data_IF_722076621221
#
_entry.id   IF_722076621221
#
_cell.length_a   1.000
_cell.length_b   1.000
_cell.length_c   1.000
_cell.angle_alpha   90.00
_cell.angle_beta   90.00
_cell.angle_gamma   90.00
#
_symmetry.space_group_name_H-M   'P 1'
#
loop_
_entity.id
_entity.type
_entity.pdbx_description
1 polymer ?
#
# COMPACT_ATOMS: atom_id res chain seq x y z
N UNK A 1 -14.68 8.69 14.82
CA UNK A 1 -14.73 10.54 13.82
C UNK A 1 -15.94 10.62 13.59
N UNK A 2 -17.21 11.16 13.63
CA UNK A 2 -18.68 11.35 12.83
C UNK A 2 -18.03 11.70 11.83
N UNK A 3 -19.16 11.01 10.80
CA UNK A 3 -19.31 11.62 9.20
C UNK A 3 -19.15 12.97 8.76
N UNK A 4 -19.35 13.56 9.81
CA UNK A 4 -19.88 15.08 9.50
C UNK A 4 -18.38 15.97 9.59
N UNK A 5 -17.77 15.04 10.81
CA UNK A 5 -16.09 15.56 10.69
C UNK A 5 -15.36 15.14 9.28
N UNK A 6 -15.37 14.39 8.55
CA UNK A 6 -14.78 13.96 7.69
C UNK A 6 -15.28 14.80 6.27
N UNK A 7 -16.57 15.08 6.11
CA UNK A 7 -17.40 15.73 5.61
C UNK A 7 -16.17 17.30 5.53
N UNK A 8 -16.22 18.06 6.31
CA UNK A 8 -16.40 19.17 6.73
C UNK A 8 -14.78 19.20 6.15
N UNK A 9 -13.99 18.43 6.06
CA UNK A 9 -12.20 18.47 6.11
C UNK A 9 -11.94 17.95 5.00
N UNK A 10 -12.77 16.87 4.11
CA UNK A 10 -12.61 16.93 2.67
C UNK A 10 -12.99 18.20 2.06
N UNK A 11 -14.19 18.78 2.28
CA UNK A 11 -14.77 19.88 1.66
C UNK A 11 -13.34 21.22 1.73
N UNK A 12 -12.75 21.39 2.84
CA UNK A 12 -11.50 22.28 3.35
C UNK A 12 -10.63 21.60 2.12
N UNK A 13 -10.40 20.75 1.23
CA UNK A 13 -9.24 20.78 0.78
C UNK A 13 -9.15 22.34 -0.58
N UNK A 14 -8.73 22.70 -1.10
CA UNK A 14 -8.62 23.30 -2.20
C UNK A 14 -8.89 22.91 -3.46
N UNK A 15 -9.47 23.05 -4.00
CA UNK A 15 -9.21 22.35 -5.48
C UNK A 15 -10.87 21.19 -5.77
N UNK A 16 -11.30 21.29 -3.91
CA UNK A 16 -12.66 20.38 -3.95
C UNK A 16 -13.67 21.34 -4.34
N UNK A 17 -14.90 20.73 -4.91
CA UNK A 17 -16.20 21.72 -5.29
C UNK A 17 -16.88 21.23 -4.51
N UNK A 18 -17.65 19.77 -4.56
CA UNK A 18 -18.27 19.21 -3.85
C UNK A 18 -18.13 18.10 -2.76
N UNK A 19 -18.77 16.84 -2.37
CA UNK A 19 -18.15 15.98 -1.64
C UNK A 19 -19.71 15.03 -1.54
N UNK A 20 -19.45 13.72 -2.32
CA UNK A 20 -20.47 12.63 -1.56
C UNK A 20 -20.11 11.87 -0.99
N UNK A 21 -20.80 11.08 0.50
CA UNK A 21 -20.12 10.13 1.29
C UNK A 21 -21.70 9.11 1.15
N UNK A 22 -21.20 8.24 0.64
CA UNK A 22 -21.90 7.00 0.17
C UNK A 22 -21.77 6.09 1.71
N UNK A 23 -22.95 6.20 2.55
CA UNK A 23 -22.79 5.18 3.84
C UNK A 23 -24.14 3.92 3.59
N UNK A 24 -23.40 2.92 4.07
CA UNK A 24 -24.55 1.65 3.65
C UNK A 24 -24.78 1.38 5.55
N UNK A 25 -24.82 -0.13 5.80
CA UNK A 25 -25.28 -0.41 6.86
C UNK A 25 -24.27 -0.84 7.91
N UNK A 26 -22.77 -0.73 7.40
CA UNK A 26 -21.43 -1.54 8.32
C UNK A 26 -20.77 0.21 8.44
N UNK A 27 -21.18 1.12 7.43
CA UNK A 27 -20.61 2.25 7.86
C UNK A 27 -19.80 3.24 6.02
N UNK A 28 -19.28 4.18 5.90
CA UNK A 28 -19.04 4.42 5.31
C UNK A 28 -18.26 3.67 3.94
N UNK A 29 -19.35 3.68 2.66
CA UNK A 29 -18.62 2.44 1.60
C UNK A 29 -17.86 3.03 0.29
N UNK A 30 -18.20 4.68 0.20
CA UNK A 30 -17.69 5.29 -0.60
C UNK A 30 -17.75 6.73 -0.43
N UNK A 31 -16.44 7.63 -1.37
CA UNK A 31 -16.59 8.94 -1.26
C UNK A 31 -16.61 9.27 -3.22
N UNK A 32 -17.54 10.39 -3.36
CA UNK A 32 -17.28 10.47 -4.43
C UNK A 32 -16.97 12.60 -4.08
N UNK A 33 -16.27 12.69 -5.04
CA UNK A 33 -15.58 14.01 -4.83
C UNK A 33 -15.73 14.82 -6.26
N UNK A 34 -16.20 16.18 -6.15
CA UNK A 34 -16.17 16.80 -7.34
C UNK A 34 -15.13 17.61 -7.57
N UNK A 35 -14.34 17.78 -8.47
CA UNK A 35 -13.23 18.64 -8.61
C UNK A 35 -13.91 20.31 -8.69
N UNK A 36 -13.01 21.13 -8.55
CA UNK A 36 -13.61 22.52 -9.21
C UNK A 36 -12.84 23.05 -10.81
N UNK A 37 -13.81 23.52 -11.49
CA UNK A 37 -13.32 24.09 -12.87
C UNK A 37 -12.06 24.87 -12.53
N UNK A 38 -10.83 23.88 -13.35
CA UNK A 38 -8.89 24.24 -13.62
C UNK A 38 -8.58 23.86 -12.35
N UNK A 39 -9.15 22.69 -11.27
CA UNK A 39 -8.32 22.28 -10.23
C UNK A 39 -7.30 21.21 -10.90
N UNK A 40 -6.34 20.90 -10.41
CA UNK A 40 -5.11 19.66 -10.44
C UNK A 40 -5.32 18.85 -9.69
N UNK A 41 -6.25 17.54 -10.42
CA UNK A 41 -6.62 16.92 -9.99
C UNK A 41 -5.69 15.95 -9.60
N UNK A 42 -4.17 15.87 -9.74
CA UNK A 42 -2.94 15.33 -9.14
C UNK A 42 -2.92 16.04 -7.93
N UNK A 43 -2.85 16.59 -7.51
CA UNK A 43 -2.52 17.83 -6.75
C UNK A 43 -3.77 17.58 -5.54
N UNK A 44 -5.13 17.31 -5.76
CA UNK A 44 -6.41 17.44 -5.16
C UNK A 44 -6.19 16.12 -4.69
N UNK A 45 -6.00 14.85 -5.30
CA UNK A 45 -6.18 13.64 -5.08
C UNK A 45 -5.30 13.11 -3.61
N UNK A 46 -3.69 13.64 -4.23
CA UNK A 46 -2.35 13.92 -2.80
C UNK A 46 -2.96 14.30 -1.74
N UNK A 47 -3.26 15.50 -1.67
CA UNK A 47 -4.03 16.15 -0.22
C UNK A 47 -5.10 15.39 0.50
N UNK A 48 -6.37 14.70 0.08
CA UNK A 48 -7.16 13.70 -0.23
C UNK A 48 -6.82 12.74 0.75
N UNK A 49 -5.20 12.22 -0.22
CA UNK A 49 -4.60 11.24 0.56
C UNK A 49 -4.17 11.21 1.62
N UNK A 50 -3.25 11.94 1.76
CA UNK A 50 -2.48 12.49 3.09
C UNK A 50 -3.48 12.86 4.52
N UNK A 51 -4.78 13.57 3.83
CA UNK A 51 -5.54 13.87 5.10
C UNK A 51 -6.80 12.21 5.53
N UNK A 52 -7.04 11.63 4.44
CA UNK A 52 -7.28 10.14 5.05
C UNK A 52 -6.45 8.98 5.24
N UNK A 53 -4.70 9.18 5.02
CA UNK A 53 -3.38 8.34 5.78
C UNK A 53 -3.55 9.01 7.31
N UNK A 54 -3.22 10.52 7.47
CA UNK A 54 -3.66 11.49 9.34
C UNK A 54 -4.45 10.73 9.50
N UNK A 55 -6.25 10.53 9.05
CA UNK A 55 -7.11 9.83 10.02
C UNK A 55 -7.93 8.33 9.77
N UNK A 56 -6.25 7.48 9.42
CA UNK A 56 -6.47 6.00 9.86
C UNK A 56 -7.45 5.45 8.79
N UNK A 57 -8.23 6.20 7.79
CA UNK A 57 -9.24 5.43 6.66
C UNK A 57 -8.74 5.29 5.76
N UNK A 58 -8.76 3.88 5.42
CA UNK A 58 -8.08 3.41 4.16
C UNK A 58 -9.48 3.44 3.54
N UNK A 59 -9.11 3.73 2.17
CA UNK A 59 -10.42 4.10 1.16
C UNK A 59 -10.95 2.62 1.14
N UNK A 60 -12.55 2.29 1.23
CA UNK A 60 -13.21 1.24 0.30
C UNK A 60 -13.34 1.18 -0.89
N UNK A 61 -12.96 0.30 -1.14
CA UNK A 61 -13.74 -1.08 -2.31
C UNK A 61 -12.87 -2.34 -2.40
N UNK A 62 -13.23 -3.19 -2.05
CA UNK A 62 -12.83 -5.05 -1.93
C UNK A 62 -13.08 -5.01 -3.49
N UNK A 63 -11.93 -5.14 -4.11
CA UNK A 63 -11.39 -5.69 -5.11
C UNK A 63 -11.06 -6.98 -4.48
N UNK A 64 -11.71 -8.27 -5.00
CA UNK A 64 -11.49 -9.62 -4.38
C UNK A 64 -10.77 -10.16 -5.46
N UNK A 65 -9.59 -9.74 -5.77
CA UNK A 65 -9.13 -10.73 -7.69
C UNK A 65 -9.21 -12.00 -6.69
N UNK A 66 -9.28 -13.21 -7.94
CA UNK A 66 -9.03 -14.23 -7.25
C UNK A 66 -7.89 -15.00 -6.89
N UNK A 67 -7.49 -14.92 -5.61
CA UNK A 67 -6.49 -15.29 -4.75
C UNK A 67 -5.91 -16.56 -4.91
N UNK A 68 -5.08 -16.67 -6.20
CA UNK A 68 -3.97 -17.94 -5.91
C UNK A 68 -2.90 -17.99 -4.21
N UNK A 69 -3.25 -18.99 -3.39
CA UNK A 69 -2.27 -18.59 -2.74
C UNK A 69 -1.14 -19.13 -2.86
N UNK A 70 -0.46 -18.69 -3.74
CA UNK A 70 1.27 -18.36 -3.99
C UNK A 70 1.65 -18.17 -2.87
N UNK A 71 2.43 -19.63 -1.86
CA UNK A 71 3.45 -19.06 -0.78
C UNK A 71 4.73 -19.50 -1.52
N UNK A 72 5.43 -18.22 -1.50
CA UNK A 72 6.94 -17.91 -2.11
C UNK A 72 7.47 -18.38 -1.10
N UNK A 73 8.23 -19.82 -1.11
CA UNK A 73 9.20 -20.60 -0.27
C UNK A 73 10.31 -20.11 -0.82
N UNK A 74 10.81 -19.11 -0.54
CA UNK A 74 12.29 -18.43 -0.99
C UNK A 74 13.29 -18.18 0.33
N UNK A 75 14.74 -18.26 0.05
CA UNK A 75 15.06 -18.06 1.13
C UNK A 75 15.91 -16.57 1.38
N UNK A 76 15.25 -15.61 0.91
CA UNK A 76 15.78 -14.04 1.12
C UNK A 76 14.75 -13.37 2.78
N UNK A 77 15.34 -13.05 3.20
CA UNK A 77 15.22 -12.38 4.91
C UNK A 77 14.51 -11.05 4.69
N UNK A 78 13.60 -10.86 4.91
CA UNK A 78 13.56 -8.93 5.34
C UNK A 78 13.44 -8.83 6.44
N UNK A 79 14.41 -7.69 6.59
CA UNK A 79 14.17 -6.80 8.20
C UNK A 79 14.15 -5.05 7.83
N UNK A 80 13.18 -4.65 8.75
CA UNK A 80 12.69 -3.33 8.66
C UNK A 80 13.00 -2.95 9.69
N UNK A 81 13.86 -1.82 10.02
CA UNK A 81 13.88 -0.98 11.30
C UNK A 81 13.75 0.28 11.44
N UNK A 82 13.68 1.28 12.29
CA UNK A 82 13.43 2.39 12.15
C UNK A 82 14.97 2.80 12.29
N UNK A 83 15.28 3.89 11.60
CA UNK A 83 16.76 4.52 11.43
C UNK A 83 16.80 5.93 11.58
N UNK A 84 16.29 6.83 12.25
CA UNK A 84 16.18 8.03 12.81
C UNK A 84 14.80 8.38 12.08
N UNK A 85 14.83 8.91 11.08
CA UNK A 85 13.54 9.86 10.26
C UNK A 85 13.32 9.39 8.71
N UNK A 86 13.94 7.71 8.69
CA UNK A 86 13.46 7.28 7.79
C UNK A 86 13.62 5.26 8.12
N UNK A 87 13.41 4.70 7.02
CA UNK A 87 13.08 3.45 7.50
C UNK A 87 14.25 2.58 7.38
N UNK A 88 15.33 1.73 7.57
CA UNK A 88 16.25 0.97 7.26
C UNK A 88 15.44 -0.64 6.64
N UNK A 89 15.75 -0.83 5.39
CA UNK A 89 14.49 -2.23 4.51
C UNK A 89 16.28 -2.66 4.67
N UNK A 90 16.34 -4.15 4.62
CA UNK A 90 17.62 -4.90 5.01
C UNK A 90 16.83 -6.15 4.35
N UNK A 91 17.33 -6.26 3.10
CA UNK A 91 17.06 -8.21 2.44
C UNK A 91 17.90 -8.71 2.19
N UNK A 92 18.25 -9.84 2.56
CA UNK A 92 19.60 -10.83 2.55
C UNK A 92 19.35 -12.38 1.92
N UNK A 93 20.07 -12.46 1.25
CA UNK A 93 19.78 -13.74 0.53
C UNK A 93 20.84 -14.30 0.59
N UNK A 94 21.53 -15.61 -0.64
CA UNK A 94 22.89 -16.29 -0.03
C UNK A 94 24.22 -15.48 -0.12
N UNK A 95 24.09 -14.74 1.40
CA UNK A 95 25.72 -14.41 1.58
C UNK A 95 25.65 -13.19 0.93
N UNK A 96 24.80 -12.36 0.36
CA UNK A 96 24.50 -10.97 -0.23
C UNK A 96 23.43 -10.06 0.74
N UNK A 97 23.52 -9.25 0.92
CA UNK A 97 22.31 -8.45 1.57
C UNK A 97 21.95 -6.65 1.16
N UNK A 98 21.23 -6.08 0.19
CA UNK A 98 20.76 -5.04 -0.32
C UNK A 98 20.00 -4.31 0.98
N UNK A 99 20.67 -3.10 1.50
CA UNK A 99 19.90 -2.02 2.34
C UNK A 99 19.59 -1.14 1.50
N UNK A 100 17.89 -0.27 2.05
CA UNK A 100 17.87 0.27 1.54
C UNK A 100 17.49 1.67 2.62
N UNK A 101 17.92 2.86 2.67
CA UNK A 101 16.84 4.17 3.49
C UNK A 101 15.59 5.00 2.76
N UNK A 102 15.08 4.29 3.33
CA UNK A 102 13.72 5.26 2.75
C UNK A 102 12.48 6.01 3.79
N UNK A 103 11.30 6.35 3.25
CA UNK A 103 10.82 7.64 3.66
C UNK A 103 9.74 6.31 4.52
N UNK A 104 9.28 6.44 5.87
CA UNK A 104 8.37 5.45 6.80
C UNK A 104 7.35 5.73 6.42
N UNK A 105 6.90 5.39 5.38
CA UNK A 105 5.53 5.12 4.30
C UNK A 105 5.71 3.34 4.26
N UNK A 106 4.85 2.82 4.23
CA UNK A 106 4.58 1.48 3.80
C UNK A 106 4.96 1.17 2.53
N UNK A 107 4.39 2.12 1.57
CA UNK A 107 4.77 2.31 -0.46
C UNK A 107 6.40 2.59 -0.02
N UNK A 108 7.42 3.34 0.55
CA UNK A 108 8.37 3.18 0.12
C UNK A 108 9.28 2.30 0.29
N UNK A 109 8.83 1.63 2.02
CA UNK A 109 9.30 0.10 2.50
C UNK A 109 9.07 -0.89 1.02
N UNK A 110 8.01 -1.13 0.74
CA UNK A 110 7.12 -2.08 -0.06
C UNK A 110 8.00 -1.80 -1.63
N UNK A 111 8.45 -0.57 -1.65
CA UNK A 111 9.25 -0.27 -3.15
C UNK A 111 10.71 -0.76 -2.53
N UNK A 112 11.43 -0.41 -1.68
CA UNK A 112 12.38 -0.64 -1.10
C UNK A 112 12.84 -2.53 -1.25
N UNK A 113 11.80 -3.16 -0.50
CA UNK A 113 11.73 -4.64 -0.78
C UNK A 113 11.66 -5.44 -2.10
N UNK A 114 10.86 -4.73 -2.85
CA UNK A 114 10.58 -5.26 -4.57
C UNK A 114 11.92 -5.19 -5.12
N UNK A 115 12.52 -3.90 -4.75
CA UNK A 115 13.68 -3.30 -5.26
C UNK A 115 15.22 -4.20 -5.04
N UNK A 116 14.80 -4.61 -3.73
CA UNK A 116 16.33 -5.18 -2.88
C UNK A 116 16.19 -6.70 -3.40
N UNK A 117 14.63 -7.43 -3.65
CA UNK A 117 14.43 -8.81 -4.12
C UNK A 117 14.42 -9.08 -5.60
N UNK A 118 13.98 -7.89 -6.55
CA UNK A 118 14.47 -8.03 -7.94
C UNK A 118 15.99 -8.03 -8.23
N UNK A 119 16.87 -7.11 -7.26
CA UNK A 119 17.90 -7.10 -7.34
C UNK A 119 18.24 -8.78 -7.16
N UNK A 120 18.14 -9.64 -6.12
CA UNK A 120 18.54 -10.60 -5.48
C UNK A 120 18.25 -11.82 -6.21
N UNK A 121 17.45 -11.68 -7.25
CA UNK A 121 16.64 -12.75 -8.20
C UNK A 121 16.57 -12.22 -9.56
N UNK A 122 16.91 -11.30 -9.94
CA UNK A 122 17.28 -11.30 -11.55
C UNK A 122 16.53 -10.40 -12.16
N UNK A 123 15.64 -10.15 -11.49
CA UNK A 123 14.26 -9.15 -12.27
C UNK A 123 13.99 -7.75 -12.33
N UNK A 124 15.36 -7.30 -12.80
CA UNK A 124 15.48 -5.98 -12.88
C UNK A 124 14.62 -4.91 -13.39
N UNK A 125 13.55 -5.40 -13.97
CA UNK A 125 12.35 -4.64 -14.35
C UNK A 125 11.00 -4.00 -13.48
N UNK A 126 11.08 -5.01 -11.89
CA UNK A 126 10.07 -4.95 -11.40
C UNK A 126 9.72 -3.69 -10.06
N UNK A 127 8.61 -3.14 -10.36
CA UNK A 127 8.42 -2.08 -9.39
C UNK A 127 7.02 -2.46 -8.71
N UNK A 128 6.78 -1.96 -7.52
CA UNK A 128 6.04 -1.89 -6.68
C UNK A 128 5.53 -0.17 -6.91
N UNK A 129 3.81 -0.47 -7.31
CA UNK A 129 3.22 0.64 -7.93
C UNK A 129 2.12 1.21 -6.90
N UNK A 130 1.89 -0.69 -5.65
CA UNK A 130 0.39 0.33 -4.78
C UNK A 130 0.81 -1.31 -3.45
N UNK A 131 0.53 -0.65 -2.59
CA UNK A 131 0.32 -1.47 -1.22
C UNK A 131 -1.59 -0.79 -0.57
N UNK A 132 -1.92 -1.87 0.17
CA UNK A 132 -2.77 -1.64 0.48
C UNK A 132 -3.31 -3.39 2.00
N UNK A 133 -4.22 -2.87 2.89
CA UNK A 133 -4.67 -3.29 3.94
C UNK A 133 -5.93 -3.51 4.09
N UNK A 134 -6.39 -4.53 4.07
CA UNK A 134 -7.86 -4.95 4.08
C UNK A 134 -8.14 -5.94 5.32
N UNK A 135 -9.41 -5.53 6.03
CA UNK A 135 -10.03 -6.47 7.00
C UNK A 135 -10.91 -7.24 6.53
N UNK A 136 -10.79 -8.95 6.47
CA UNK A 136 -11.40 -9.73 5.76
C UNK A 136 -12.15 -10.44 7.09
N UNK A 137 -13.27 -10.43 7.90
CA UNK A 137 -13.63 -11.43 8.77
C UNK A 137 -12.77 -10.76 9.66
N UNK A 138 -12.22 -11.76 10.55
CA UNK A 138 -10.81 -11.35 11.98
C UNK A 138 -9.30 -11.54 11.08
N UNK A 139 -9.36 -11.40 9.57
CA UNK A 139 -7.55 -11.75 9.15
C UNK A 139 -7.24 -10.11 8.54
N UNK A 140 -6.64 -9.85 8.75
CA UNK A 140 -6.12 -8.58 8.48
C UNK A 140 -4.88 -9.12 7.12
N UNK A 141 -5.47 -8.54 5.96
CA UNK A 141 -4.66 -8.82 4.51
C UNK A 141 -3.91 -7.52 3.79
N UNK A 142 -2.65 -7.75 3.82
CA UNK A 142 -2.24 -7.23 2.96
C UNK A 142 -1.68 -7.42 1.70
N UNK A 143 -2.07 -6.48 0.77
CA UNK A 143 -1.90 -6.07 -0.61
C UNK A 143 -0.73 -5.64 -1.65
N UNK A 144 -0.09 -6.25 -2.06
CA UNK A 144 0.83 -5.63 -2.94
C UNK A 144 0.46 -5.79 -4.63
N UNK A 145 0.53 -4.75 -5.45
CA UNK A 145 0.45 -4.56 -6.56
C UNK A 145 2.19 -4.19 -7.26
N UNK A 146 2.23 -5.32 -7.95
CA UNK A 146 3.71 -4.91 -8.82
C UNK A 146 3.69 -4.81 -10.23
N UNK A 147 4.70 -4.37 -11.25
CA UNK A 147 5.10 -4.00 -12.69
C UNK A 147 5.94 -5.03 -12.91
N UNK A 148 5.77 -6.33 -13.61
CA UNK A 148 7.14 -7.21 -13.97
C UNK A 148 7.10 -7.37 -15.16
N UNK A 149 7.93 -6.80 -15.98
CA UNK A 149 8.00 -7.33 -17.53
C UNK A 149 7.06 -6.19 -18.38
N UNK A 150 6.94 -5.22 -17.03
CA UNK A 150 5.06 -4.27 -18.31
C UNK A 150 3.44 -5.17 -18.10
N UNK A 151 3.88 -6.64 -17.03
CA UNK A 151 2.57 -7.01 -16.53
C UNK A 151 2.08 -6.48 -15.28
N UNK A 152 0.84 -6.49 -14.45
CA UNK A 152 0.81 -5.66 -13.38
C UNK A 152 0.26 -7.68 -13.00
N UNK A 153 1.40 -7.56 -11.54
CA UNK A 153 0.83 -8.73 -11.26
C UNK A 153 0.53 -8.57 -9.40
N UNK A 154 -0.44 -9.07 -8.45
CA UNK A 154 -0.31 -8.76 -7.46
C UNK A 154 -0.42 -9.83 -6.53
N UNK A 155 0.52 -9.52 -5.45
CA UNK A 155 0.61 -10.82 -4.47
C UNK A 155 -0.17 -10.31 -2.99
N UNK A 156 -0.51 -11.40 -1.91
CA UNK A 156 -1.36 -10.82 -0.86
C UNK A 156 -0.91 -11.61 0.10
N UNK A 157 -1.02 -11.68 1.45
CA UNK A 157 -0.55 -12.36 2.68
C UNK A 157 -1.33 -11.93 3.43
N UNK A 158 -1.62 -12.74 4.69
CA UNK A 158 -2.25 -12.53 6.13
C UNK A 158 -1.46 -12.22 7.09
N UNK A 159 -1.70 -11.07 7.48
CA UNK A 159 -0.90 -10.32 8.87
C UNK A 159 -1.05 -11.31 10.02
N UNK A 160 0.04 -12.36 10.08
CA UNK A 160 -0.22 -13.29 11.42
C UNK A 160 0.87 -13.02 12.27
N UNK A 161 2.31 -12.23 11.88
CA UNK A 161 2.94 -12.59 12.30
C UNK A 161 3.76 -11.25 12.83
N UNK A 162 3.41 -10.11 12.25
CA UNK A 162 3.79 -8.87 12.14
C UNK A 162 3.24 -8.24 10.64
N UNK A 163 3.49 -7.02 10.56
CA UNK A 163 3.55 -6.49 9.44
C UNK A 163 4.61 -6.75 8.54
N UNK A 164 5.90 -6.78 8.80
CA UNK A 164 7.20 -7.01 7.73
C UNK A 164 6.97 -8.74 6.85
N UNK A 165 6.70 -9.83 8.21
CA UNK A 165 6.69 -10.75 7.13
C UNK A 165 5.56 -10.46 6.32
N UNK A 166 4.00 -10.02 6.26
CA UNK A 166 2.97 -9.80 5.72
C UNK A 166 3.56 -9.17 4.35
N UNK A 167 4.28 -8.01 4.67
CA UNK A 167 4.74 -7.18 3.37
C UNK A 167 6.07 -8.55 2.62
N UNK A 168 7.00 -8.73 3.25
CA UNK A 168 7.84 -9.61 2.50
C UNK A 168 7.16 -11.04 1.69
N UNK A 169 6.50 -11.30 2.57
CA UNK A 169 5.43 -12.31 1.67
C UNK A 169 4.47 -12.00 0.38
N UNK A 170 3.77 -11.13 0.67
CA UNK A 170 3.31 -10.13 -0.52
C UNK A 170 4.07 -9.28 -1.77
N UNK A 171 4.95 -9.19 -1.12
CA UNK A 171 6.30 -8.41 -2.42
C UNK A 171 6.53 -10.01 -3.09
N UNK A 172 6.85 -10.71 -2.36
CA UNK A 172 7.65 -12.28 -3.21
C UNK A 172 6.53 -12.51 -3.85
N UNK A 173 5.40 -12.65 -3.85
CA UNK A 173 4.11 -13.49 -4.59
C UNK A 173 4.05 -12.54 -5.79
N UNK A 174 4.14 -11.13 -5.92
CA UNK A 174 3.76 -10.26 -6.53
C UNK A 174 4.77 -10.56 -7.35
N UNK A 175 6.39 -10.81 -7.00
CA UNK A 175 7.39 -10.43 -7.98
C UNK A 175 7.23 -11.98 -9.17
N UNK A 176 6.80 -13.03 -8.60
CA UNK A 176 7.09 -14.79 -9.32
C UNK A 176 8.37 -15.49 -8.36
#
# INVERSE_FOLDING_TARGET
>A
MTVTGLRQRLEGIEGVSSIQLELGDAGLTGIRVTLAEGAEEATVLDRIRAMLVTYGLKSPETVTPGFSRVFAADELVTEIEEAGQLLRVEVKGAGEAVINLVDPTPLAAARAVGKARAQLTGHSDAEILWIGLDQVGSWRILTVLASVDGEVTAGAAVVTSGWTNALDRAVAVALG
#
